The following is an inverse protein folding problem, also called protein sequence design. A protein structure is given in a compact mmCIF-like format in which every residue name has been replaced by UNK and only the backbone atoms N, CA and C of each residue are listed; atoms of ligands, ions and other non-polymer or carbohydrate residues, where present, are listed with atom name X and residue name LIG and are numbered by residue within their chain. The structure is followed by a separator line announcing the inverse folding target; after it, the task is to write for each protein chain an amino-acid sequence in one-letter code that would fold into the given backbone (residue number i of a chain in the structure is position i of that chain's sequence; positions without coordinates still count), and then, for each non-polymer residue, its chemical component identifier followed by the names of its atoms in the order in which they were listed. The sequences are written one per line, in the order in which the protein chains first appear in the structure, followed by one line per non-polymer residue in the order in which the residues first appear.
data_IF_776356752344
#
_entry.id   IF_776356752344
#
_cell.length_a   1.000
_cell.length_b   1.000
_cell.length_c   1.000
_cell.angle_alpha   90.00
_cell.angle_beta   90.00
_cell.angle_gamma   90.00
#
_symmetry.space_group_name_H-M   'P 1'
#
loop_
_entity.id
_entity.type
_entity.pdbx_description
1 polymer ?
#
# COMPACT_ATOMS: atom_id res chain seq x y z
N UNK A 1 -22.34 -15.18 0.18
CA UNK A 1 -21.64 -14.59 -1.11
C UNK A 1 -20.57 -14.63 -0.79
N UNK A 2 -19.87 -14.60 -1.96
CA UNK A 2 -18.19 -14.84 -1.79
C UNK A 2 -17.80 -13.45 -2.73
N UNK A 3 -16.60 -12.89 -2.63
CA UNK A 3 -15.80 -11.37 -2.94
C UNK A 3 -16.53 -11.57 -4.52
N UNK A 4 -16.20 -12.35 -5.14
CA UNK A 4 -16.72 -12.42 -6.47
C UNK A 4 -17.71 -12.09 -7.19
N UNK A 5 -19.12 -12.51 -6.42
CA UNK A 5 -20.58 -12.51 -6.57
C UNK A 5 -20.78 -11.20 -6.15
N UNK A 6 -20.39 -10.40 -5.09
CA UNK A 6 -20.40 -9.15 -4.56
C UNK A 6 -19.77 -8.48 -5.75
N UNK A 7 -18.45 -8.65 -6.25
CA UNK A 7 -18.20 -7.51 -7.91
C UNK A 7 -18.86 -7.22 -8.40
N UNK A 8 -19.74 -8.58 -8.53
CA UNK A 8 -21.02 -8.67 -10.03
C UNK A 8 -22.24 -7.85 -9.50
N UNK A 9 -22.55 -7.66 -8.38
CA UNK A 9 -23.52 -7.16 -8.22
C UNK A 9 -23.17 -5.54 -7.95
N UNK A 10 -21.97 -5.17 -7.64
CA UNK A 10 -21.53 -3.98 -7.39
C UNK A 10 -21.20 -3.27 -8.41
N UNK A 11 -20.41 -3.68 -9.66
CA UNK A 11 -20.82 -2.94 -10.98
C UNK A 11 -22.29 -2.85 -11.32
N UNK A 12 -22.84 -3.85 -11.40
CA UNK A 12 -24.45 -3.59 -11.82
C UNK A 12 -24.83 -2.61 -10.95
N UNK A 13 -25.27 -2.33 -9.51
CA UNK A 13 -25.53 -1.20 -8.72
C UNK A 13 -24.79 0.30 -9.27
N UNK A 14 -23.46 0.20 -9.50
CA UNK A 14 -22.77 1.13 -10.26
C UNK A 14 -22.90 1.94 -11.52
N UNK A 15 -23.30 0.85 -12.27
CA UNK A 15 -23.84 1.32 -13.54
C UNK A 15 -25.41 1.83 -13.59
N UNK A 16 -25.73 1.60 -12.66
CA UNK A 16 -27.67 1.40 -12.31
C UNK A 16 -27.33 3.48 -11.73
N UNK A 17 -26.72 3.44 -10.80
CA UNK A 17 -26.55 4.94 -10.15
C UNK A 17 -25.13 5.97 -10.33
N UNK A 18 -24.79 6.01 -11.82
CA UNK A 18 -23.87 6.54 -12.01
C UNK A 18 -23.19 8.12 -11.81
N UNK A 19 -24.58 8.64 -10.96
CA UNK A 19 -24.22 10.36 -10.55
C UNK A 19 -23.77 9.66 -9.02
N UNK A 20 -23.88 8.76 -8.18
CA UNK A 20 -23.35 8.67 -6.89
C UNK A 20 -21.99 8.54 -6.43
N UNK A 21 -20.96 8.66 -7.69
CA UNK A 21 -19.94 8.67 -7.38
C UNK A 21 -18.84 7.57 -6.24
N UNK A 22 -19.43 6.24 -6.68
CA UNK A 22 -19.05 5.27 -5.61
C UNK A 22 -17.50 5.29 -6.00
N UNK A 23 -17.11 3.85 -5.53
CA UNK A 23 -15.52 3.84 -5.58
C UNK A 23 -15.35 2.83 -6.97
N UNK A 24 -14.16 2.98 -7.40
CA UNK A 24 -14.08 2.08 -8.43
C UNK A 24 -13.51 1.01 -7.89
N UNK A 25 -14.24 0.05 -7.58
CA UNK A 25 -13.65 -1.72 -7.55
C UNK A 25 -12.68 -2.10 -8.45
N UNK A 26 -11.40 -2.59 -8.35
CA UNK A 26 -10.50 -3.48 -9.27
C UNK A 26 -11.44 -4.42 -10.07
N UNK A 27 -11.45 -4.85 -11.22
CA UNK A 27 -12.27 -5.79 -11.74
C UNK A 27 -11.59 -7.20 -11.77
N UNK A 28 -10.80 -7.30 -10.24
CA UNK A 28 -10.42 -8.71 -9.89
C UNK A 28 -10.52 -8.88 -8.22
N UNK A 29 -10.15 -9.99 -7.72
CA UNK A 29 -10.42 -10.02 -6.06
C UNK A 29 -8.98 -10.44 -6.13
N UNK A 30 -8.84 -10.67 -4.82
CA UNK A 30 -7.47 -10.92 -4.31
C UNK A 30 -7.24 -12.11 -2.98
N UNK A 31 -5.98 -12.49 -2.83
CA UNK A 31 -5.75 -13.23 -1.61
C UNK A 31 -4.69 -12.41 -0.99
N UNK A 32 -4.36 -12.10 0.15
CA UNK A 32 -3.48 -11.28 1.00
C UNK A 32 -2.68 -11.99 1.93
N UNK A 33 -1.76 -12.00 1.90
CA UNK A 33 -0.59 -12.27 3.39
C UNK A 33 -0.14 -11.12 4.13
N UNK A 34 -0.17 -10.99 5.17
CA UNK A 34 0.14 -9.97 5.96
C UNK A 34 1.63 -10.98 7.03
N UNK A 35 2.89 -10.27 6.87
CA UNK A 35 3.51 -10.20 7.75
C UNK A 35 4.30 -9.07 8.71
N UNK A 36 4.20 -9.73 9.83
CA UNK A 36 4.86 -8.53 10.65
C UNK A 36 5.87 -8.97 11.65
N UNK A 37 7.11 -8.27 11.34
CA UNK A 37 8.38 -8.61 12.43
C UNK A 37 8.78 -7.35 12.71
N UNK A 38 9.68 -7.37 13.74
CA UNK A 38 10.35 -6.07 14.51
C UNK A 38 11.89 -6.63 14.24
N UNK A 39 13.06 -5.32 13.87
CA UNK A 39 14.19 -5.15 13.69
C UNK A 39 14.54 -4.53 14.79
N UNK A 40 15.80 -4.60 15.43
CA UNK A 40 16.32 -4.03 15.79
C UNK A 40 17.43 -2.97 15.41
N UNK A 41 17.64 -3.26 14.08
CA UNK A 41 18.77 -2.66 13.81
C UNK A 41 18.36 -1.85 12.59
N UNK A 42 18.81 -0.80 12.11
CA UNK A 42 18.46 -0.06 10.61
C UNK A 42 19.11 -0.95 9.61
N UNK A 43 20.34 -1.66 9.73
CA UNK A 43 21.13 -2.60 8.68
C UNK A 43 20.47 -3.97 8.55
N UNK A 44 19.73 -3.85 9.35
CA UNK A 44 18.99 -5.43 9.51
C UNK A 44 17.63 -4.83 8.35
N UNK A 45 17.14 -3.29 8.36
CA UNK A 45 16.00 -3.38 7.87
C UNK A 45 16.72 -2.49 6.68
N UNK A 46 17.63 -2.33 5.75
CA UNK A 46 18.07 -2.46 4.56
C UNK A 46 18.28 -3.12 3.88
N UNK A 47 18.84 -4.79 4.59
CA UNK A 47 18.93 -6.17 4.08
C UNK A 47 17.63 -5.99 3.98
N UNK A 48 16.43 -6.35 4.50
CA UNK A 48 15.01 -6.12 4.17
C UNK A 48 14.43 -5.37 2.89
N UNK A 49 15.06 -4.49 2.85
CA UNK A 49 14.39 -3.35 1.84
C UNK A 49 15.25 -3.95 0.69
N UNK A 50 16.08 -4.13 0.24
CA UNK A 50 17.15 -4.97 -0.52
C UNK A 50 16.75 -6.05 -0.89
N UNK A 51 16.25 -7.19 -0.20
CA UNK A 51 15.61 -8.58 -0.72
C UNK A 51 14.19 -8.50 -0.76
N UNK A 52 13.45 -6.97 -0.70
CA UNK A 52 12.51 -6.87 -0.96
C UNK A 52 12.52 -6.61 -2.57
N UNK A 53 13.38 -6.17 -3.15
CA UNK A 53 13.75 -5.76 -4.60
C UNK A 53 12.44 -4.28 -5.16
N UNK A 54 12.34 -3.41 -4.21
CA UNK A 54 11.47 -2.12 -4.55
C UNK A 54 11.51 -1.62 -5.63
N UNK A 55 10.36 -1.59 -6.51
CA UNK A 55 10.36 -0.52 -7.65
C UNK A 55 9.92 0.80 -7.56
N UNK A 56 9.23 0.94 -6.16
CA UNK A 56 8.99 2.27 -6.00
C UNK A 56 8.79 2.41 -4.50
N UNK A 57 8.87 4.15 -4.10
CA UNK A 57 8.94 4.17 -2.42
C UNK A 57 9.23 5.18 -2.34
N UNK A 58 9.17 5.64 -0.83
CA UNK A 58 9.72 6.74 -0.28
C UNK A 58 10.53 6.58 1.19
N UNK A 59 11.72 7.03 1.58
CA UNK A 59 11.84 6.66 3.03
C UNK A 59 11.84 8.21 3.65
N UNK A 60 11.65 8.48 4.73
CA UNK A 60 11.40 9.38 5.77
C UNK A 60 12.24 8.94 7.12
N UNK A 61 13.47 10.41 6.60
CA UNK A 61 14.33 10.07 7.89
C UNK A 61 13.86 11.46 8.73
N UNK A 62 14.58 11.71 10.34
CA UNK A 62 14.60 12.31 10.90
C UNK A 62 14.96 13.89 9.99
N UNK A 63 15.86 13.78 9.06
CA UNK A 63 16.24 14.98 8.80
C UNK A 63 15.91 15.26 7.34
N UNK A 64 15.11 14.28 6.54
CA UNK A 64 14.63 14.70 5.17
C UNK A 64 14.20 13.72 4.97
N UNK A 65 13.50 13.71 3.08
CA UNK A 65 12.40 12.31 3.06
C UNK A 65 13.44 12.20 1.67
N UNK A 66 13.19 10.94 1.27
CA UNK A 66 13.74 10.20 -0.35
C UNK A 66 12.99 9.88 -0.52
N UNK A 67 12.44 10.41 -1.85
CA UNK A 67 11.60 9.51 -3.22
C UNK A 67 12.42 8.26 -3.87
N UNK A 68 11.89 7.43 -4.19
CA UNK A 68 12.26 6.25 -5.04
C UNK A 68 11.40 5.80 -5.90
N UNK A 69 11.47 6.62 -7.43
CA UNK A 69 10.79 6.19 -8.97
C UNK A 69 10.94 5.26 -9.60
N UNK A 70 11.83 4.59 -9.40
CA UNK A 70 12.76 3.57 -10.09
C UNK A 70 13.83 2.99 -9.58
N UNK A 71 13.65 1.53 -9.68
CA UNK A 71 14.85 0.15 -9.28
C UNK A 71 16.30 0.98 -9.75
N UNK A 72 17.30 0.38 -9.24
CA UNK A 72 17.29 0.38 -7.80
C UNK A 72 17.88 0.78 -6.54
N UNK A 73 16.80 0.76 -5.43
CA UNK A 73 16.82 1.47 -3.84
C UNK A 73 17.90 2.08 -3.86
N UNK A 74 18.41 3.03 -3.63
CA UNK A 74 19.99 3.88 -3.51
C UNK A 74 19.88 4.83 -1.83
N UNK A 75 19.85 3.77 -1.21
CA UNK A 75 20.48 4.86 0.46
C UNK A 75 20.74 5.62 0.25
N UNK A 76 20.44 6.99 0.55
CA UNK A 76 21.26 7.86 0.66
C UNK A 76 22.18 7.61 1.98
N UNK A 77 23.27 8.02 1.91
CA UNK A 77 24.06 8.10 3.51
C UNK A 77 24.24 9.61 4.31
N UNK A 78 23.29 10.37 3.23
CA UNK A 78 23.50 12.36 4.06
C UNK A 78 22.22 11.93 5.05
N UNK A 79 21.50 10.90 5.22
CA UNK A 79 20.31 11.49 6.38
C UNK A 79 20.64 10.56 7.61
N UNK A 80 19.88 11.13 8.41
CA UNK A 80 20.31 10.39 9.92
C UNK A 80 19.49 9.07 10.82
N UNK A 81 18.67 9.00 11.25
CA UNK A 81 17.60 8.21 11.47
C UNK A 81 16.58 7.98 10.59
N UNK A 82 16.65 6.41 10.14
CA UNK A 82 15.05 5.87 9.25
C UNK A 82 14.14 6.45 10.10
N UNK A 83 13.07 6.43 9.74
CA UNK A 83 11.65 6.54 10.92
C UNK A 83 10.52 5.99 10.12
N UNK A 84 10.11 6.22 8.91
CA UNK A 84 8.97 5.70 8.08
C UNK A 84 10.04 5.30 6.83
N UNK A 85 9.30 4.10 5.80
CA UNK A 85 9.15 3.57 4.59
C UNK A 85 7.95 2.91 4.42
N UNK A 86 7.52 3.52 2.86
CA UNK A 86 6.73 2.49 2.13
C UNK A 86 7.75 2.26 1.35
N UNK A 87 7.55 1.22 0.48
CA UNK A 87 8.06 0.95 -0.95
C UNK A 87 7.30 -0.54 -1.63
N UNK A 88 6.77 -0.46 -2.75
CA UNK A 88 6.17 -1.57 -3.35
C UNK A 88 7.19 -1.75 -4.76
N UNK A 89 6.61 -3.15 -5.15
CA UNK A 89 6.75 -3.87 -6.25
C UNK A 89 5.50 -4.44 -6.70
N UNK A 90 5.67 -5.32 -8.08
CA UNK A 90 4.92 -5.74 -8.69
C UNK A 90 3.43 -6.10 -8.16
N UNK A 91 3.75 -7.25 -6.64
CA UNK A 91 2.44 -7.74 -6.37
C UNK A 91 2.95 -7.45 -4.74
N UNK A 92 3.68 -6.54 -4.25
CA UNK A 92 4.01 -6.74 -2.34
C UNK A 92 4.38 -5.03 -2.06
N UNK A 93 4.04 -4.86 -1.30
CA UNK A 93 4.38 -3.18 -0.15
C UNK A 93 5.09 -3.97 0.77
N UNK A 94 5.74 -3.34 1.31
CA UNK A 94 6.73 -3.19 2.74
C UNK A 94 6.26 -1.88 3.36
N UNK A 95 5.99 -2.07 4.19
CA UNK A 95 6.26 -0.94 5.73
C UNK A 95 7.28 -1.05 6.24
N UNK A 96 8.03 0.17 6.37
CA UNK A 96 8.70 0.13 8.18
C UNK A 96 8.36 1.55 8.94
N UNK A 97 8.11 1.31 10.02
CA UNK A 97 8.00 2.22 11.06
C UNK A 97 8.91 2.12 12.48
N UNK A 98 9.66 3.33 12.78
CA UNK A 98 10.29 3.17 14.09
C UNK A 98 9.49 3.15 15.17
N UNK A 99 9.35 2.49 16.05
CA UNK A 99 8.45 1.67 17.00
C UNK A 99 9.05 2.83 18.35
N UNK A 100 9.61 3.64 18.66
CA UNK A 100 9.95 4.70 19.66
C UNK A 100 10.88 3.37 20.89
N UNK A 101 10.95 2.21 20.55
CA UNK A 101 11.81 1.45 21.47
C UNK A 101 13.05 1.48 20.77
N UNK A 102 13.85 1.90 19.75
CA UNK A 102 14.84 1.63 19.33
C UNK A 102 14.77 0.50 18.09
N UNK A 103 13.81 0.12 17.82
CA UNK A 103 13.34 -0.65 16.60
C UNK A 103 12.57 -0.60 15.58
N UNK A 104 12.49 -1.02 14.74
CA UNK A 104 11.45 -0.86 13.61
C UNK A 104 10.62 -2.08 13.36
N UNK A 105 9.07 -1.75 13.20
CA UNK A 105 8.24 -2.56 12.75
C UNK A 105 7.90 -2.61 11.68
N UNK A 106 8.30 -3.92 10.75
CA UNK A 106 8.05 -4.11 9.51
C UNK A 106 7.37 -5.02 9.20
N UNK A 107 6.33 -4.57 8.26
CA UNK A 107 5.31 -5.17 7.97
C UNK A 107 5.30 -5.22 6.29
N UNK A 108 5.11 -7.03 5.80
CA UNK A 108 5.10 -7.13 4.62
C UNK A 108 3.81 -7.14 3.95
N UNK A 109 3.14 -6.75 3.00
CA UNK A 109 1.51 -7.03 2.47
C UNK A 109 1.95 -7.80 1.01
N UNK A 110 1.81 -8.89 0.96
CA UNK A 110 1.92 -10.07 -0.34
C UNK A 110 0.39 -10.41 -0.69
N UNK A 111 -0.15 -10.00 -2.03
CA UNK A 111 -0.69 -9.74 -2.44
C UNK A 111 -0.99 -10.60 -4.11
N UNK A 112 -1.79 -11.41 -4.25
CA UNK A 112 -2.26 -12.49 -5.63
C UNK A 112 -3.63 -11.95 -5.75
N UNK A 113 -3.73 -12.74 -7.30
CA UNK A 113 -5.23 -12.73 -7.84
C UNK A 113 -5.98 -13.87 -6.91
N UNK A 114 -6.67 -13.75 -6.26
CA UNK A 114 -7.81 -14.91 -5.89
C UNK A 114 -8.84 -14.30 -5.23
N UNK A 115 -9.60 -15.06 -4.07
CA UNK A 115 -10.69 -14.86 -3.94
C UNK A 115 -11.56 -14.48 -2.45
N UNK A 116 -10.32 -13.71 -1.75
CA UNK A 116 -10.66 -13.27 -0.59
C UNK A 116 -11.03 -12.09 -0.28
N UNK A 117 -10.88 -11.09 -1.03
CA UNK A 117 -10.97 -9.80 -0.99
C UNK A 117 -11.12 -9.32 -2.09
N UNK A 118 -11.98 -8.16 -1.46
CA UNK A 118 -12.09 -6.47 -3.18
C UNK A 118 -10.95 -6.12 -2.90
N UNK A 119 -10.88 -4.87 -3.88
CA UNK A 119 -9.60 -3.63 -3.77
C UNK A 119 -10.41 -2.96 -4.78
N UNK A 120 -9.96 -1.79 -3.61
CA UNK A 120 -10.04 0.09 -4.86
C UNK A 120 -8.79 0.34 -4.78
N UNK A 121 -8.20 1.78 -5.35
CA UNK A 121 -6.99 2.09 -5.72
C UNK A 121 -7.51 3.59 -4.80
N UNK A 122 -7.16 4.34 -3.49
CA UNK A 122 -7.15 5.28 -2.85
C UNK A 122 -6.10 6.13 -3.22
N UNK A 123 -6.29 7.35 -3.44
CA UNK A 123 -5.28 8.69 -4.02
C UNK A 123 -5.26 9.57 -2.52
N UNK A 124 -4.01 9.82 -2.08
CA UNK A 124 -3.66 10.90 -1.32
C UNK A 124 -2.70 11.98 -1.50
N UNK A 125 -2.86 13.26 -1.46
CA UNK A 125 -2.21 14.01 -1.82
C UNK A 125 -0.35 14.01 -0.82
N UNK A 126 0.38 13.89 -1.96
CA UNK A 126 1.79 13.90 -1.65
C UNK A 126 2.70 15.12 -1.20
N UNK A 127 2.94 15.37 -0.09
CA UNK A 127 3.36 16.57 0.84
C UNK A 127 4.75 16.97 0.27
N UNK A 128 5.08 16.10 -0.33
CA UNK A 128 6.95 16.67 -1.24
C UNK A 128 6.60 17.18 -2.61
N UNK A 129 5.51 16.95 -3.14
CA UNK A 129 5.52 17.65 -4.46
C UNK A 129 4.17 19.33 -4.02
N UNK A 130 5.23 20.12 -4.18
CA UNK A 130 4.79 21.61 -4.39
C UNK A 130 3.81 21.71 -5.18
N UNK A 131 3.53 20.91 -6.33
CA UNK A 131 2.50 21.38 -7.35
C UNK A 131 1.57 21.05 -7.09
N UNK A 132 1.40 19.73 -6.37
CA UNK A 132 -0.06 18.83 -6.49
C UNK A 132 -0.35 18.18 -7.47
N UNK A 133 0.90 17.65 -8.47
CA UNK A 133 0.70 16.87 -9.47
C UNK A 133 1.14 15.46 -9.14
N UNK A 134 1.60 15.30 -8.05
CA UNK A 134 1.80 13.73 -7.58
C UNK A 134 0.56 13.09 -6.18
N UNK A 135 0.46 12.02 -6.47
CA UNK A 135 -0.63 11.24 -5.58
C UNK A 135 0.41 9.91 -4.73
N UNK A 136 0.11 10.09 -3.69
CA UNK A 136 0.15 8.64 -3.25
C UNK A 136 -1.16 7.51 -3.69
N UNK A 137 -0.69 5.93 -3.80
CA UNK A 137 -1.52 5.74 -4.16
C UNK A 137 -1.65 4.45 -3.17
N UNK A 138 -2.84 4.15 -2.85
CA UNK A 138 -2.93 3.09 -1.67
C UNK A 138 -3.61 1.96 -2.19
N UNK A 139 -3.39 0.89 -2.32
CA UNK A 139 -4.57 -0.83 -2.43
C UNK A 139 -5.27 -0.91 -1.45
N UNK A 140 -6.45 -0.54 -1.34
CA UNK A 140 -6.82 -1.12 0.30
C UNK A 140 -8.09 -2.40 0.01
N UNK A 141 -8.10 -2.96 0.65
CA UNK A 141 -9.14 -4.37 0.79
C UNK A 141 -9.82 -4.36 1.42
N UNK A 142 -11.18 -5.07 1.00
CA UNK A 142 -12.40 -4.91 1.36
C UNK A 142 -12.48 -6.76 1.66
N UNK A 143 -12.73 -7.01 3.11
CA UNK A 143 -13.47 -8.12 3.39
C UNK A 143 -14.58 -8.52 3.47
N UNK A 144 -15.11 -9.40 2.46
CA UNK A 144 -16.42 -9.95 2.59
C UNK A 144 -17.06 -10.40 3.81
N UNK A 145 -17.93 -9.86 4.81
CA UNK A 145 -18.54 -10.29 6.16
C UNK A 145 -19.54 -11.60 5.89
N UNK A 146 -19.34 -12.30 6.32
CA UNK A 146 -20.39 -13.80 6.73
C UNK A 146 -21.88 -13.35 7.10
N UNK A 147 -22.75 -13.30 6.48
CA UNK A 147 -24.35 -13.51 7.11
C UNK A 147 -24.57 -12.06 6.89
N UNK A 148 -25.22 -11.26 5.81
CA UNK A 148 -25.44 -10.34 5.20
C UNK A 148 -24.92 -8.74 5.76
N UNK A 149 -23.94 -8.62 6.82
CA UNK A 149 -23.41 -7.55 6.90
C UNK A 149 -22.33 -6.41 6.23
N UNK A 150 -22.46 -6.65 4.55
CA UNK A 150 -21.71 -6.04 3.93
C UNK A 150 -20.33 -6.19 3.62
N UNK A 151 -19.52 -5.21 3.38
CA UNK A 151 -18.23 -5.31 3.46
C UNK A 151 -17.51 -4.56 4.21
N UNK A 152 -15.93 -4.67 4.98
CA UNK A 152 -14.75 -3.88 5.32
C UNK A 152 -13.85 -3.57 5.16
N UNK A 153 -13.71 -2.30 5.14
CA UNK A 153 -11.79 -2.38 4.65
C UNK A 153 -11.04 -2.58 5.79
N UNK A 154 -9.85 -3.36 5.40
CA UNK A 154 -8.81 -4.18 6.33
C UNK A 154 -7.79 -3.75 6.68
N UNK A 155 -7.23 -3.91 5.46
CA UNK A 155 -6.33 -3.12 5.20
C UNK A 155 -6.02 -1.99 4.15
N UNK A 156 -4.85 -1.41 3.81
CA UNK A 156 -4.55 -0.83 3.03
C UNK A 156 -2.76 -0.27 2.96
N UNK A 157 -2.30 -0.84 1.68
CA UNK A 157 -0.93 -0.29 1.68
C UNK A 157 -0.27 0.22 0.61
N UNK A 158 0.52 0.96 0.35
CA UNK A 158 1.09 1.65 -0.58
C UNK A 158 1.28 1.14 -2.03
N UNK A 159 1.26 1.32 -2.95
CA UNK A 159 1.40 0.47 -3.96
C UNK A 159 1.86 1.37 -5.36
N UNK A 160 2.63 2.15 -5.40
CA UNK A 160 3.41 3.82 -5.62
C UNK A 160 2.62 5.48 -5.98
N UNK A 161 3.09 5.80 -6.45
CA UNK A 161 2.82 7.11 -7.39
C UNK A 161 1.94 7.42 -8.36
N UNK A 162 1.01 8.23 -8.41
CA UNK A 162 0.18 9.08 -9.49
C UNK A 162 0.32 10.06 -10.14
N UNK A 163 -0.49 10.75 -11.28
CA UNK A 163 -0.76 11.84 -11.59
C UNK A 163 -2.22 12.55 -10.66
N UNK A 164 -1.99 13.76 -10.99
CA UNK A 164 -3.69 14.26 -10.69
C UNK A 164 -4.21 13.78 -12.30
N UNK A 165 -5.88 13.17 -11.80
CA UNK A 165 -6.44 13.21 -13.41
C UNK A 165 -7.22 14.26 -13.31
#
# INVERSE_FOLDING_TARGET
MNAQEILQQYETLREAVRDAKLPTLESKTYDLSVKIETLTTVGSVYAALDSFKPSVGWLDYQSGKQLFLKSPLEISTDYDMLLNVEVANSNASLHVRYNGQGGWLVTRYDYNEGNDYLADTVKHFASFDKTGNTTLRYLRFWKVQDGSLGMNSVFACFVGFGGKE
#
